data_IF_149594181345
#
_entry.id   IF_149594181345
#
_cell.length_a   1.000
_cell.length_b   1.000
_cell.length_c   1.000
_cell.angle_alpha   90.00
_cell.angle_beta   90.00
_cell.angle_gamma   90.00
#
_symmetry.space_group_name_H-M   'P 1'
#
loop_
_entity.id
_entity.type
_entity.pdbx_description
1 polymer ?
#
# COMPACT_ATOMS: atom_id res chain seq x y z
N UNK A 1 -40.08 89.75 -35.74
CA UNK A 1 -39.79 89.23 -36.92
C UNK A 1 -38.80 89.05 -37.06
N UNK A 2 -37.57 88.22 -36.28
CA UNK A 2 -36.87 88.23 -37.19
C UNK A 2 -36.38 86.29 -37.69
N UNK A 3 -35.87 86.49 -38.88
CA UNK A 3 -35.40 85.23 -39.53
C UNK A 3 -34.59 84.18 -38.89
N UNK A 4 -34.85 83.15 -39.04
CA UNK A 4 -34.10 81.93 -38.60
C UNK A 4 -32.53 82.05 -39.53
N UNK A 5 -31.43 81.42 -39.93
CA UNK A 5 -30.34 80.90 -40.81
C UNK A 5 -30.33 79.30 -40.62
N UNK A 6 -30.36 79.07 -42.33
CA UNK A 6 -30.17 77.01 -42.34
C UNK A 6 -28.92 76.99 -41.84
N UNK A 7 -29.35 75.39 -41.44
CA UNK A 7 -28.49 74.00 -40.87
C UNK A 7 -27.46 74.10 -42.08
N UNK A 8 -26.28 73.83 -42.04
CA UNK A 8 -25.33 72.99 -42.71
C UNK A 8 -25.22 71.13 -42.59
N UNK A 9 -24.93 70.52 -43.08
CA UNK A 9 -24.94 68.90 -42.67
C UNK A 9 -23.38 68.85 -42.54
N UNK A 10 -23.16 68.37 -41.36
CA UNK A 10 -21.60 67.60 -40.91
C UNK A 10 -21.43 66.23 -41.60
N UNK A 11 -20.68 66.22 -42.22
CA UNK A 11 -20.11 64.64 -42.76
C UNK A 11 -19.43 64.32 -41.40
N UNK A 12 -20.05 63.03 -41.28
CA UNK A 12 -19.44 61.88 -40.34
C UNK A 12 -18.90 61.05 -40.65
N UNK A 13 -17.39 60.94 -40.83
CA UNK A 13 -16.36 60.01 -41.39
C UNK A 13 -16.35 58.69 -40.53
N UNK A 14 -16.83 57.71 -41.44
CA UNK A 14 -16.66 56.38 -40.81
C UNK A 14 -15.69 55.64 -40.48
N UNK A 15 -15.20 55.58 -38.96
CA UNK A 15 -13.98 54.96 -38.66
C UNK A 15 -14.35 53.80 -38.39
N UNK A 16 -14.33 52.62 -39.06
CA UNK A 16 -14.16 51.00 -39.09
C UNK A 16 -13.49 50.93 -37.62
N UNK A 17 -14.25 50.16 -36.85
CA UNK A 17 -13.63 49.37 -35.04
C UNK A 17 -13.30 48.26 -35.71
N UNK A 18 -12.32 48.13 -36.08
CA UNK A 18 -12.00 46.35 -36.41
C UNK A 18 -11.78 45.90 -34.55
N UNK A 19 -12.66 45.27 -34.05
CA UNK A 19 -13.22 44.51 -33.05
C UNK A 19 -12.03 43.30 -33.10
N UNK A 20 -11.10 43.23 -32.20
CA UNK A 20 -10.30 41.70 -32.19
C UNK A 20 -11.14 40.95 -31.17
N UNK A 21 -11.97 40.23 -31.90
CA UNK A 21 -12.17 39.25 -30.55
C UNK A 21 -10.98 37.99 -30.18
N UNK A 22 -10.70 38.19 -28.86
CA UNK A 22 -10.05 37.51 -28.41
C UNK A 22 -10.72 36.25 -28.27
N UNK A 23 -10.39 35.18 -28.99
CA UNK A 23 -10.95 33.79 -28.33
C UNK A 23 -9.94 33.86 -27.06
N UNK A 24 -10.75 33.73 -26.10
CA UNK A 24 -10.16 32.94 -24.58
C UNK A 24 -10.48 31.07 -24.59
N UNK A 25 -9.83 30.69 -24.90
CA UNK A 25 -9.57 29.10 -24.92
C UNK A 25 -9.79 28.37 -23.61
N UNK A 26 -11.11 28.40 -22.98
CA UNK A 26 -10.99 27.42 -22.49
C UNK A 26 -10.57 26.05 -22.17
N UNK A 27 -9.21 26.15 -22.08
CA UNK A 27 -8.47 25.11 -22.24
C UNK A 27 -9.23 24.02 -21.08
N UNK A 28 -10.07 23.26 -21.44
CA UNK A 28 -10.26 22.17 -20.62
C UNK A 28 -9.87 20.89 -19.78
N UNK A 29 -8.88 21.85 -19.26
CA UNK A 29 -7.74 21.09 -18.29
C UNK A 29 -8.53 19.61 -17.93
N UNK A 30 -8.44 18.61 -18.60
CA UNK A 30 -9.36 17.20 -17.87
C UNK A 30 -8.32 17.18 -16.07
N UNK A 31 -9.49 17.61 -15.31
CA UNK A 31 -9.11 16.73 -14.34
C UNK A 31 -8.92 15.78 -14.27
N UNK A 32 -7.86 14.53 -14.33
CA UNK A 32 -7.42 13.31 -13.93
C UNK A 32 -8.30 12.91 -12.65
N UNK A 33 -9.55 12.62 -12.87
CA UNK A 33 -10.46 12.09 -12.12
C UNK A 33 -9.50 11.69 -11.24
N UNK A 34 -9.28 11.85 -9.93
CA UNK A 34 -8.76 10.65 -8.72
C UNK A 34 -9.65 9.33 -8.93
N UNK A 35 -9.03 8.55 -9.53
CA UNK A 35 -9.43 7.62 -9.85
C UNK A 35 -10.16 6.74 -8.32
N UNK A 36 -11.10 6.41 -8.36
CA UNK A 36 -12.06 6.29 -7.04
C UNK A 36 -11.73 4.83 -6.07
N UNK A 37 -11.95 4.37 -5.18
CA UNK A 37 -11.74 3.03 -4.48
C UNK A 37 -11.47 2.09 -4.83
N UNK A 38 -13.28 1.68 -6.40
CA UNK A 38 -13.50 0.76 -6.75
C UNK A 38 -11.83 0.73 -8.01
N UNK A 39 -11.42 1.81 -8.95
CA UNK A 39 -10.83 1.55 -9.51
C UNK A 39 -8.96 1.06 -9.02
N UNK A 40 -8.72 1.97 -7.86
CA UNK A 40 -7.42 1.32 -7.07
C UNK A 40 -7.41 0.21 -6.94
N UNK A 41 -9.16 -0.77 -6.19
CA UNK A 41 -9.06 -1.92 -6.61
C UNK A 41 -8.68 -2.84 -7.41
N UNK A 42 -9.18 -2.66 -8.37
CA UNK A 42 -9.04 -3.00 -9.77
C UNK A 42 -8.02 -3.39 -10.50
N UNK A 43 -7.21 -2.04 -9.94
CA UNK A 43 -5.53 -1.76 -10.40
C UNK A 43 -4.56 -2.78 -9.65
N UNK A 44 -4.60 -2.84 -8.19
CA UNK A 44 -3.77 -3.05 -7.25
C UNK A 44 -4.11 -4.69 -6.87
N UNK A 45 -5.05 -5.38 -7.53
CA UNK A 45 -5.39 -6.57 -7.05
C UNK A 45 -4.66 -7.69 -8.08
N UNK A 46 -4.34 -7.49 -8.82
CA UNK A 46 -2.68 -7.95 -9.46
C UNK A 46 -1.50 -7.91 -9.29
N UNK A 47 -1.47 -7.06 -8.46
CA UNK A 47 0.02 -6.62 -7.26
C UNK A 47 0.57 -7.57 -6.28
N UNK A 48 -0.84 -7.45 -5.31
CA UNK A 48 -1.43 -8.61 -4.14
C UNK A 48 -0.95 -9.80 -4.00
N UNK A 49 -0.52 -10.17 -3.50
CA UNK A 49 0.50 -11.59 -3.37
C UNK A 49 0.33 -12.17 -2.33
N UNK A 50 -0.54 -13.57 -1.95
CA UNK A 50 -0.11 -14.24 -0.68
C UNK A 50 1.29 -15.13 -0.67
N UNK A 51 1.43 -14.68 0.40
CA UNK A 51 3.30 -14.95 0.90
C UNK A 51 3.04 -16.17 1.75
N UNK A 52 3.56 -17.11 1.85
CA UNK A 52 3.72 -18.72 2.37
C UNK A 52 4.73 -19.12 2.08
N UNK A 53 5.36 -20.94 2.52
CA UNK A 53 5.66 -21.73 2.52
C UNK A 53 5.35 -23.18 1.88
N UNK A 54 6.52 -23.09 0.67
CA UNK A 54 6.26 -24.72 0.22
C UNK A 54 7.10 -25.80 1.07
N UNK A 55 6.37 -27.05 1.41
CA UNK A 55 7.33 -28.14 1.85
C UNK A 55 5.90 -29.27 0.86
N UNK A 56 7.36 -30.09 0.23
CA UNK A 56 6.87 -31.13 -0.53
C UNK A 56 6.23 -32.78 -0.01
N UNK A 57 6.40 -32.65 1.62
CA UNK A 57 5.68 -33.75 2.39
C UNK A 57 4.78 -32.72 3.53
N UNK A 58 4.06 -31.75 2.83
CA UNK A 58 3.14 -30.99 3.86
C UNK A 58 1.66 -31.37 2.95
N UNK A 59 1.04 -30.95 4.01
CA UNK A 59 -0.36 -31.30 3.76
C UNK A 59 -1.49 -29.99 4.39
N UNK A 60 -1.73 -28.88 3.59
CA UNK A 60 -1.42 -29.01 1.97
C UNK A 60 -0.12 -28.02 2.29
N UNK A 61 0.33 -28.55 0.69
CA UNK A 61 1.94 -28.11 0.42
C UNK A 61 2.17 -27.16 0.87
N UNK A 62 1.10 -26.40 0.25
CA UNK A 62 1.88 -24.79 0.15
C UNK A 62 1.26 -24.57 1.74
N UNK A 63 1.47 -23.67 2.75
CA UNK A 63 1.20 -22.88 4.15
C UNK A 63 0.61 -21.84 4.20
N UNK A 64 -0.13 -21.03 3.68
CA UNK A 64 -0.53 -19.56 4.30
C UNK A 64 -0.04 -19.00 5.08
N UNK A 65 0.87 -17.76 5.22
CA UNK A 65 1.76 -16.83 6.01
C UNK A 65 0.41 -15.51 6.27
N UNK A 66 0.56 -14.71 5.06
CA UNK A 66 0.25 -13.69 5.08
C UNK A 66 0.45 -13.18 3.20
N UNK A 67 0.18 -11.26 3.91
CA UNK A 67 0.07 -10.89 2.07
C UNK A 67 1.21 -10.54 1.87
N UNK A 68 1.53 -9.91 0.72
CA UNK A 68 2.70 -9.08 0.14
C UNK A 68 2.40 -8.55 -0.95
N UNK A 69 3.19 -7.69 -1.72
CA UNK A 69 2.74 -7.29 -2.76
C UNK A 69 3.92 -6.79 -3.90
N UNK A 70 3.76 -6.41 -5.05
CA UNK A 70 4.54 -6.56 -6.03
C UNK A 70 5.29 -4.96 -6.22
N UNK A 71 6.64 -4.99 -6.16
CA UNK A 71 7.22 -3.62 -6.31
C UNK A 71 8.54 -3.39 -7.24
N UNK A 72 8.87 -2.27 -7.47
CA UNK A 72 10.32 -2.42 -8.31
C UNK A 72 9.54 -2.73 -9.80
N UNK A 73 10.36 -3.72 -10.24
CA UNK A 73 10.40 -4.21 -11.58
C UNK A 73 9.36 -5.35 -11.50
N UNK A 74 8.45 -5.18 -10.48
CA UNK A 74 7.59 -6.49 -10.71
C UNK A 74 7.52 -8.10 -10.37
N UNK A 75 9.20 -8.00 -10.25
CA UNK A 75 9.87 -9.19 -9.46
C UNK A 75 10.30 -9.27 -8.05
N UNK A 76 9.88 -7.89 -7.44
CA UNK A 76 9.99 -7.87 -6.24
C UNK A 76 9.17 -8.25 -5.52
N UNK A 77 8.85 -8.62 -4.28
CA UNK A 77 7.85 -8.30 -3.28
C UNK A 77 7.97 -8.34 -1.61
N UNK A 78 7.41 -6.91 -1.57
CA UNK A 78 7.38 -6.54 -0.23
C UNK A 78 6.56 -6.80 0.88
N UNK A 79 6.85 -7.67 1.91
CA UNK A 79 5.90 -8.61 3.14
C UNK A 79 6.80 -7.89 4.20
N UNK A 80 6.04 -8.28 5.09
CA UNK A 80 6.50 -7.95 7.09
C UNK A 80 7.60 -9.69 6.87
N UNK A 81 8.41 -8.84 7.59
CA UNK A 81 9.59 -9.91 8.00
C UNK A 81 9.21 -11.02 9.10
N UNK A 82 8.32 -11.05 10.20
CA UNK A 82 8.44 -12.01 10.82
C UNK A 82 7.49 -13.19 10.00
N UNK A 83 6.78 -12.88 8.87
CA UNK A 83 5.71 -13.84 8.02
C UNK A 83 7.02 -14.68 7.24
N UNK A 84 7.87 -14.30 7.05
CA UNK A 84 9.31 -14.99 6.03
C UNK A 84 9.84 -16.07 7.32
N UNK A 85 9.93 -17.37 6.81
CA UNK A 85 10.41 -18.55 7.88
C UNK A 85 12.23 -17.87 8.07
N UNK A 86 12.71 -18.37 9.07
CA UNK A 86 13.99 -17.92 10.16
C UNK A 86 14.65 -19.08 9.14
N UNK A 87 15.93 -18.65 8.32
CA UNK A 87 16.85 -19.84 8.07
C UNK A 87 17.33 -20.53 9.11
N UNK A 88 16.34 -21.51 9.66
CA UNK A 88 17.04 -22.63 10.53
C UNK A 88 16.95 -23.53 9.76
N UNK A 89 18.26 -24.14 10.15
CA UNK A 89 18.98 -25.57 9.58
C UNK A 89 17.89 -26.78 9.54
N UNK A 90 16.93 -26.27 10.38
CA UNK A 90 15.46 -28.07 10.61
C UNK A 90 14.58 -27.69 10.02
N UNK A 91 14.58 -26.91 8.94
CA UNK A 91 13.87 -26.68 7.60
C UNK A 91 14.02 -26.42 6.28
N UNK A 92 15.11 -27.64 6.32
CA UNK A 92 15.77 -27.61 4.62
C UNK A 92 14.58 -28.28 3.96
N UNK A 93 13.46 -28.77 4.23
CA UNK A 93 12.68 -28.83 3.33
C UNK A 93 11.65 -27.84 2.56
N UNK A 94 11.77 -26.77 3.52
CA UNK A 94 10.90 -25.87 3.05
C UNK A 94 11.08 -24.43 2.19
N UNK A 95 10.72 -24.15 1.38
CA UNK A 95 11.22 -23.23 0.22
C UNK A 95 9.67 -21.72 0.85
N UNK A 96 10.54 -20.53 0.50
CA UNK A 96 9.79 -19.34 0.33
C UNK A 96 8.54 -19.53 -1.20
N UNK A 97 7.18 -19.49 -1.13
CA UNK A 97 6.86 -19.19 -2.09
C UNK A 97 5.77 -18.29 -1.81
N UNK A 98 5.09 -17.66 -3.15
CA UNK A 98 3.74 -16.96 -3.51
C UNK A 98 2.77 -17.87 -4.07
N UNK A 99 1.53 -16.96 -3.74
CA UNK A 99 0.15 -17.42 -5.00
C UNK A 99 -0.02 -15.68 -5.31
N UNK A 100 -0.01 -16.11 -6.64
CA UNK A 100 -0.22 -14.58 -7.49
C UNK A 100 -1.24 -14.99 -8.38
N UNK A 101 -2.73 -14.42 -8.31
CA UNK A 101 -3.60 -14.17 -8.79
C UNK A 101 -3.23 -13.80 -10.40
N UNK A 102 -4.14 -14.68 -10.80
CA UNK A 102 -3.88 -14.85 -12.74
C UNK A 102 -5.17 -14.26 -13.04
N UNK A 103 -6.63 -13.81 -12.46
CA UNK A 103 -7.96 -13.84 -12.97
C UNK A 103 -8.93 -15.32 -12.73
N UNK A 104 -9.85 -14.38 -12.63
CA UNK A 104 -11.30 -15.80 -12.85
C UNK A 104 -10.84 -17.23 -11.73
N UNK A 105 -10.73 -16.78 -10.35
CA UNK A 105 -10.38 -17.00 -9.28
C UNK A 105 -9.13 -18.58 -9.35
N UNK A 106 -8.39 -17.87 -10.45
CA UNK A 106 -7.10 -19.10 -10.87
C UNK A 106 -5.53 -18.46 -9.71
N UNK A 107 -4.86 -19.19 -9.35
CA UNK A 107 -4.12 -18.93 -8.61
C UNK A 107 -2.65 -19.73 -8.81
N UNK A 108 -1.55 -19.16 -9.39
CA UNK A 108 -0.03 -19.45 -9.55
C UNK A 108 0.53 -19.79 -8.57
N UNK A 109 1.51 -20.74 -7.87
CA UNK A 109 1.97 -20.83 -7.28
C UNK A 109 3.74 -20.91 -7.63
N UNK A 110 4.54 -19.66 -7.02
CA UNK A 110 5.68 -19.17 -7.32
C UNK A 110 6.70 -19.29 -6.65
N UNK A 111 8.12 -19.71 -6.82
CA UNK A 111 8.95 -19.77 -5.72
C UNK A 111 9.33 -18.21 -6.12
N UNK A 112 10.03 -18.38 -4.47
CA UNK A 112 10.33 -17.03 -3.83
C UNK A 112 12.02 -17.12 -3.06
N UNK A 113 12.38 -16.41 -3.37
CA UNK A 113 13.98 -16.04 -2.38
C UNK A 113 14.19 -15.03 -1.80
N UNK A 114 14.32 -14.75 -0.30
CA UNK A 114 15.01 -13.55 0.36
C UNK A 114 15.89 -12.99 -0.22
N UNK A 115 15.50 -11.77 -0.80
CA UNK A 115 16.43 -10.55 -1.29
C UNK A 115 17.03 -10.02 0.59
N UNK A 116 16.53 -9.39 1.09
CA UNK A 116 16.92 -8.90 2.49
C UNK A 116 15.77 -8.89 3.43
N UNK A 117 16.20 -8.29 4.90
CA UNK A 117 14.79 -8.23 5.42
C UNK A 117 15.52 -6.74 6.35
N UNK A 118 14.99 -6.07 6.91
CA UNK A 118 14.89 -5.09 7.53
C UNK A 118 13.82 -5.58 8.75
N UNK A 119 14.78 -6.13 10.17
CA UNK A 119 14.05 -6.69 11.06
C UNK A 119 13.31 -5.22 11.86
N UNK A 120 14.32 -4.31 12.10
CA UNK A 120 14.14 -2.89 12.75
C UNK A 120 12.63 -2.41 12.22
N UNK A 121 12.48 -2.32 10.94
CA UNK A 121 10.91 -1.81 10.63
C UNK A 121 10.30 -3.29 10.39
N UNK A 122 10.49 -4.54 10.61
CA UNK A 122 9.97 -5.80 10.00
C UNK A 122 9.61 -5.87 8.64
N UNK A 123 10.33 -5.78 7.87
CA UNK A 123 10.24 -5.69 6.54
C UNK A 123 11.07 -6.86 6.06
N UNK A 124 10.74 -7.32 4.49
CA UNK A 124 11.28 -8.26 4.23
C UNK A 124 10.79 -7.94 2.44
N UNK A 125 12.14 -8.25 1.79
CA UNK A 125 11.90 -8.27 0.89
C UNK A 125 12.16 -9.55 -0.10
N UNK A 126 11.19 -10.30 -1.21
CA UNK A 126 11.73 -11.12 -1.93
C UNK A 126 11.59 -11.46 -3.05
N UNK A 127 12.35 -11.85 -3.89
CA UNK A 127 12.90 -11.84 -5.24
C UNK A 127 11.99 -13.29 -5.73
N UNK A 128 10.40 -12.65 -6.83
CA UNK A 128 9.95 -14.10 -7.19
C UNK A 128 10.29 -14.64 -8.83
N UNK A 129 10.13 -16.12 -8.58
CA UNK A 129 10.10 -16.04 -10.40
C UNK A 129 9.26 -15.91 -11.41
N UNK A 130 9.41 -16.18 -12.36
CA UNK A 130 8.32 -16.17 -13.71
C UNK A 130 7.36 -14.76 -14.21
N UNK A 131 6.94 -14.26 -14.47
CA UNK A 131 6.33 -12.76 -15.55
C UNK A 131 6.19 -12.13 -14.12
N UNK A 132 6.91 -10.94 -14.91
CA UNK A 132 6.64 -9.59 -14.00
C UNK A 132 5.25 -9.56 -13.24
N UNK A 133 4.53 -8.88 -12.60
CA UNK A 133 3.57 -8.56 -12.06
C UNK A 133 3.19 -6.97 -12.14
N UNK A 134 2.17 -6.17 -12.32
CA UNK A 134 2.21 -4.99 -12.24
C UNK A 134 2.33 -4.23 -10.54
N UNK A 135 3.53 -3.54 -10.81
CA UNK A 135 4.46 -3.29 -9.36
C UNK A 135 3.89 -1.60 -9.02
N UNK A 136 3.47 -1.75 -7.80
CA UNK A 136 2.82 -0.93 -6.88
C UNK A 136 3.85 0.16 -6.67
N UNK A 137 3.63 1.53 -7.37
CA UNK A 137 4.06 2.95 -6.70
C UNK A 137 4.51 2.86 -4.75
N UNK A 138 5.47 3.03 -4.13
CA UNK A 138 5.77 3.93 -3.00
C UNK A 138 5.48 5.40 -3.15
N UNK A 139 4.71 5.71 -2.20
CA UNK A 139 4.52 6.96 -1.62
C UNK A 139 6.07 7.64 -1.56
N UNK A 140 6.83 8.71 -1.95
CA UNK A 140 7.62 9.02 -1.33
C UNK A 140 7.46 9.91 -0.22
N UNK A 141 7.12 10.54 -0.11
CA UNK A 141 6.53 10.70 1.36
C UNK A 141 5.13 10.67 2.14
N UNK A 142 5.61 10.62 3.55
CA UNK A 142 4.70 9.82 4.85
C UNK A 142 3.64 10.57 4.37
N UNK A 143 2.41 9.72 4.85
CA UNK A 143 1.40 10.45 4.65
C UNK A 143 0.62 11.15 6.06
N UNK A 144 0.11 12.30 6.21
CA UNK A 144 -0.41 12.96 6.90
C UNK A 144 -1.15 12.37 7.91
N UNK A 145 -1.51 12.71 8.98
CA UNK A 145 -2.89 12.28 9.61
C UNK A 145 -3.76 12.68 9.07
N UNK A 146 -5.45 11.98 9.08
CA UNK A 146 -6.39 12.12 8.69
C UNK A 146 -6.60 11.88 7.33
N UNK A 147 -5.10 11.75 6.49
CA UNK A 147 -5.31 10.88 5.02
C UNK A 147 -6.57 9.53 4.84
N UNK A 148 -7.15 9.94 4.15
CA UNK A 148 -8.42 8.68 4.00
C UNK A 148 -7.37 7.34 3.09
N UNK A 149 -7.33 6.08 4.34
CA UNK A 149 -6.39 4.90 3.26
C UNK A 149 -7.39 3.81 3.14
N UNK A 150 -7.12 2.82 2.48
CA UNK A 150 -7.13 1.49 1.71
C UNK A 150 -6.13 0.33 2.40
N UNK A 151 -6.94 -0.81 3.31
CA UNK A 151 -6.06 -1.61 3.16
C UNK A 151 -6.39 -2.69 2.58
N UNK A 152 -5.41 -3.93 2.11
CA UNK A 152 -5.62 -4.99 1.17
C UNK A 152 -4.81 -6.16 1.83
N UNK A 153 -5.51 -7.13 1.97
CA UNK A 153 -4.84 -8.12 2.04
C UNK A 153 -5.96 -9.77 2.21
N UNK A 154 -5.20 -10.56 2.78
CA UNK A 154 -5.95 -12.39 3.04
C UNK A 154 -6.41 -12.13 4.17
N UNK A 155 -7.22 -11.80 4.86
CA UNK A 155 -7.83 -11.78 6.01
C UNK A 155 -8.12 -13.61 6.27
N UNK A 156 -7.50 -14.38 7.05
CA UNK A 156 -8.53 -15.55 7.74
C UNK A 156 -7.93 -16.83 6.37
N UNK A 157 -7.12 -16.60 5.32
CA UNK A 157 -7.12 -17.21 4.47
C UNK A 157 -6.56 -18.65 4.18
N UNK A 158 -6.05 -19.07 5.59
CA UNK A 158 -6.23 -20.18 5.89
C UNK A 158 -7.67 -21.11 6.22
N UNK A 159 -8.86 -20.40 6.47
CA UNK A 159 -10.21 -20.59 6.66
C UNK A 159 -10.94 -20.67 5.74
N UNK A 160 -11.20 -19.20 5.11
CA UNK A 160 -11.86 -18.50 3.66
C UNK A 160 -11.28 -18.87 2.61
N UNK A 161 -10.19 -19.26 2.08
CA UNK A 161 -9.22 -18.99 1.19
C UNK A 161 -8.58 -18.01 0.64
N UNK A 162 -7.95 -17.38 -0.43
CA UNK A 162 -7.77 -16.71 -0.80
C UNK A 162 -8.29 -15.73 -1.58
N UNK A 163 -9.44 -15.06 -0.69
CA UNK A 163 -9.95 -13.47 -0.95
C UNK A 163 -9.48 -12.83 -0.96
N UNK A 164 -9.04 -11.84 -2.00
CA UNK A 164 -8.24 -10.47 -1.56
C UNK A 164 -9.59 -9.54 -0.89
N UNK A 165 -8.88 -8.67 0.11
CA UNK A 165 -9.61 -8.06 0.87
C UNK A 165 -9.86 -7.13 1.35
N UNK A 166 -10.64 -5.89 0.89
CA UNK A 166 -10.06 -4.51 0.84
C UNK A 166 -10.80 -3.76 2.19
N UNK A 167 -10.04 -2.88 3.24
CA UNK A 167 -10.46 -2.36 3.84
C UNK A 167 -10.19 -0.71 3.92
N UNK A 168 -11.48 -0.19 4.62
CA UNK A 168 -10.90 1.35 4.51
C UNK A 168 -10.44 2.03 6.33
N UNK A 169 -10.01 2.99 6.35
CA UNK A 169 -10.03 3.41 7.33
C UNK A 169 -8.95 5.07 7.32
N UNK A 170 -8.29 5.48 7.96
CA UNK A 170 -7.69 7.05 7.72
C UNK A 170 -6.46 6.61 9.31
N UNK A 171 -5.25 7.31 8.69
CA UNK A 171 -4.08 7.62 9.35
C UNK A 171 -4.73 8.36 10.98
N UNK A 172 -4.90 7.42 11.77
CA UNK A 172 -5.44 8.31 12.94
C UNK A 172 -4.48 8.90 13.83
N UNK A 173 -2.80 8.45 13.50
CA UNK A 173 -1.84 9.14 14.34
C UNK A 173 -0.12 8.69 13.78
N UNK A 174 0.62 9.25 13.86
CA UNK A 174 2.25 9.12 14.04
C UNK A 174 2.93 8.51 15.88
N UNK A 175 2.79 7.07 15.64
CA UNK A 175 3.55 6.98 16.77
C UNK A 175 5.02 6.06 16.72
N UNK A 176 5.44 6.00 17.92
CA UNK A 176 6.81 5.75 18.10
C UNK A 176 6.71 4.28 18.55
N UNK A 177 6.57 3.15 18.43
CA UNK A 177 6.72 2.54 18.97
C UNK A 177 7.96 1.50 19.00
N UNK A 178 7.76 0.97 20.41
CA UNK A 178 9.47 -0.19 20.28
C UNK A 178 8.40 -0.93 20.27
N UNK A 179 9.03 -2.01 19.11
CA UNK A 179 7.69 -3.43 18.57
C UNK A 179 6.83 -3.40 19.26
N UNK A 180 5.85 -3.99 19.03
CA UNK A 180 4.70 -4.78 19.86
C UNK A 180 5.27 -5.69 19.93
N UNK A 181 5.33 -6.26 21.55
CA UNK A 181 5.63 -7.34 21.96
C UNK A 181 4.31 -8.53 22.04
N UNK A 182 4.23 -9.54 20.86
CA UNK A 182 3.44 -10.74 20.76
C UNK A 182 3.60 -11.30 21.10
N UNK A 183 3.35 -10.76 23.14
CA UNK A 183 3.11 -11.49 24.07
C UNK A 183 3.25 -10.85 25.33
N UNK A 184 2.32 -10.91 25.94
CA UNK A 184 2.41 -10.15 27.97
C UNK A 184 3.45 -10.25 28.63
N UNK A 185 4.21 -11.46 28.60
CA UNK A 185 4.62 -12.19 29.24
C UNK A 185 5.87 -12.00 29.27
N UNK A 186 6.21 -10.89 28.38
CA UNK A 186 8.15 -10.19 28.70
C UNK A 186 8.72 -9.52 27.37
N UNK A 187 9.18 -8.46 27.48
CA UNK A 187 10.01 -7.62 26.91
C UNK A 187 11.16 -8.48 26.36
N UNK A 188 11.01 -9.62 25.00
CA UNK A 188 11.56 -10.13 24.58
C UNK A 188 13.11 -9.40 24.16
N UNK A 189 14.14 -10.46 24.26
CA UNK A 189 15.46 -9.66 24.03
C UNK A 189 15.32 -9.06 22.30
N UNK A 190 14.48 -9.14 21.59
CA UNK A 190 13.90 -8.08 20.69
C UNK A 190 13.58 -6.72 21.17
N UNK A 191 12.95 -6.68 21.50
CA UNK A 191 12.01 -5.64 22.38
C UNK A 191 13.32 -4.41 22.81
N UNK A 192 14.52 -5.47 23.83
CA UNK A 192 15.38 -4.47 24.05
C UNK A 192 15.90 -3.69 23.59
N UNK A 193 16.35 -4.61 22.77
CA UNK A 193 17.31 -4.26 21.55
C UNK A 193 16.85 -2.81 20.65
N UNK A 194 15.45 -3.40 20.36
CA UNK A 194 14.76 -1.92 19.78
C UNK A 194 14.66 -0.96 20.56
N UNK A 195 14.25 -1.32 21.53
CA UNK A 195 14.86 0.11 22.96
C UNK A 195 16.17 0.37 22.77
N UNK A 196 17.19 0.16 22.71
CA UNK A 196 18.31 0.24 22.67
C UNK A 196 18.78 0.92 21.06
N UNK A 197 18.11 0.77 19.99
CA UNK A 197 18.35 1.01 18.65
C UNK A 197 17.51 2.25 18.23
N UNK A 198 16.85 3.06 19.38
CA UNK A 198 16.09 3.98 19.51
C UNK A 198 14.47 3.11 18.73
N UNK A 199 13.55 3.90 18.90
CA UNK A 199 12.18 4.38 18.68
C UNK A 199 11.75 4.51 17.38
N UNK A 200 11.01 3.45 16.24
CA UNK A 200 11.09 4.05 15.00
C UNK A 200 9.33 4.30 14.86
N UNK A 201 9.00 4.89 14.24
CA UNK A 201 8.15 5.47 13.63
C UNK A 201 6.92 4.71 13.24
N UNK A 202 5.96 4.75 12.98
CA UNK A 202 4.37 3.92 12.87
C UNK A 202 3.55 4.67 12.63
N UNK A 203 2.83 4.46 11.28
CA UNK A 203 1.74 4.82 11.39
C UNK A 203 0.55 4.17 12.20
N UNK A 204 0.20 4.93 12.99
CA UNK A 204 -1.50 4.18 13.87
C UNK A 204 -2.32 4.00 13.02
N UNK A 205 -3.15 3.39 12.44
CA UNK A 205 -4.46 3.34 11.42
C UNK A 205 -5.90 2.64 12.41
N UNK A 206 -6.77 3.91 12.23
CA UNK A 206 -8.34 3.69 12.38
C UNK A 206 -8.66 2.92 10.86
N UNK A 207 -8.53 1.19 11.42
CA UNK A 207 -9.01 0.30 10.39
C UNK A 207 -8.83 -0.94 11.15
N UNK A 208 -9.67 -2.11 10.49
CA UNK A 208 -10.00 -2.90 11.06
C UNK A 208 -8.60 -3.91 10.42
N UNK A 209 -8.01 -4.60 10.64
CA UNK A 209 -6.89 -5.53 10.12
C UNK A 209 -7.07 -7.07 10.87
N UNK A 210 -6.95 -8.15 10.04
CA UNK A 210 -7.20 -9.46 10.60
C UNK A 210 -5.32 -10.09 10.55
N UNK A 211 -5.58 -10.74 11.41
CA UNK A 211 -4.59 -12.21 10.75
C UNK A 211 -4.36 -12.79 8.72
N UNK A 212 -3.26 -12.15 8.67
CA UNK A 212 -3.23 -12.98 7.33
C UNK A 212 -2.98 -11.36 6.34
N UNK A 213 -3.14 -10.81 7.24
CA UNK A 213 -3.28 -8.71 6.60
C UNK A 213 -1.81 -8.35 6.45
N UNK A 214 -1.10 -8.97 7.35
CA UNK A 214 0.23 -8.47 7.28
C UNK A 214 1.04 -8.52 6.04
N UNK A 215 1.65 -7.41 6.04
CA UNK A 215 2.64 -7.63 4.86
C UNK A 215 2.02 -6.96 3.39
N UNK A 216 0.49 -7.00 3.68
CA UNK A 216 -0.30 -6.01 2.40
C UNK A 216 -0.12 -4.64 2.80
N UNK A 217 -0.37 -4.06 1.29
CA UNK A 217 0.10 -2.60 0.82
C UNK A 217 -1.20 -1.66 1.93
N UNK A 218 -0.94 -0.68 2.22
CA UNK A 218 -1.82 0.94 2.51
C UNK A 218 -1.77 1.66 1.74
N UNK A 219 -2.71 1.85 0.90
CA UNK A 219 -2.90 3.18 0.08
C UNK A 219 -3.41 4.32 0.46
N UNK A 220 -2.90 5.37 0.31
CA UNK A 220 -3.76 7.02 0.22
C UNK A 220 -4.77 6.68 -1.18
N UNK A 221 -6.21 6.90 -0.55
CA UNK A 221 -6.81 6.87 -1.90
C UNK A 221 -6.83 7.74 -3.00
N UNK A 222 -6.30 8.67 -2.83
CA UNK A 222 -6.69 9.46 -3.62
C UNK A 222 -5.71 9.65 -4.28
N UNK A 223 -4.51 9.63 -3.76
CA UNK A 223 -2.63 9.19 -4.92
C UNK A 223 -2.61 7.45 -5.61
N UNK A 224 -3.48 6.97 -5.14
CA UNK A 224 -3.33 5.59 -5.50
C UNK A 224 -2.08 5.01 -5.02
N UNK A 225 -1.28 5.39 -4.44
CA UNK A 225 -0.02 5.32 -4.27
C UNK A 225 0.46 4.17 -2.53
N UNK A 226 1.41 3.95 -2.40
CA UNK A 226 1.34 2.85 -0.83
C UNK A 226 1.71 3.61 -0.33
N UNK A 227 0.97 4.16 0.86
CA UNK A 227 1.96 4.70 2.17
C UNK A 227 2.51 3.63 3.07
N UNK A 228 2.03 2.89 3.16
CA UNK A 228 2.79 1.68 4.17
C UNK A 228 2.65 0.51 3.81
N UNK A 229 3.34 -0.04 4.78
CA UNK A 229 2.79 -1.52 4.36
C UNK A 229 2.10 -2.76 6.40
N UNK A 230 1.88 -3.25 6.13
CA UNK A 230 0.40 -3.56 7.29
C UNK A 230 1.49 -4.59 8.21
N UNK A 231 1.64 -4.02 9.28
CA UNK A 231 2.16 -5.24 10.11
C UNK A 231 0.83 -6.05 11.33
N UNK A 232 0.12 -5.60 11.65
CA UNK A 232 -1.13 -6.08 11.82
C UNK A 232 -2.27 -5.27 13.25
N UNK A 233 -3.03 -6.02 13.68
CA UNK A 233 -3.94 -5.20 14.65
C UNK A 233 -3.20 -5.30 15.89
N UNK A 234 -3.72 -4.79 16.86
CA UNK A 234 -3.78 -4.76 18.34
C UNK A 234 -3.98 -5.64 18.84
N UNK A 235 -3.73 -7.33 18.85
CA UNK A 235 -4.26 -8.39 19.58
C UNK A 235 -4.43 -8.43 21.30
N UNK A 236 -5.50 -7.78 21.79
CA UNK A 236 -5.77 -8.14 23.02
C UNK A 236 -5.43 -9.17 23.81
N UNK A 237 -5.18 -10.40 23.42
CA UNK A 237 -4.92 -11.66 24.27
C UNK A 237 -4.40 -12.45 23.29
N UNK A 238 -5.26 -13.50 22.69
CA UNK A 238 -5.24 -14.09 21.51
C UNK A 238 -5.74 -14.10 20.03
N UNK A 239 -5.11 -14.84 19.31
CA UNK A 239 -5.67 -14.73 18.06
C UNK A 239 -7.03 -15.21 17.81
N UNK A 240 -7.84 -15.72 18.40
CA UNK A 240 -9.59 -15.63 18.70
C UNK A 240 -9.96 -14.84 18.95
N UNK A 241 -8.85 -14.19 20.17
CA UNK A 241 -9.57 -13.01 20.29
C UNK A 241 -9.62 -12.03 19.19
N UNK A 242 -8.51 -11.77 18.56
CA UNK A 242 -8.42 -10.65 17.18
C UNK A 242 -9.57 -10.85 16.29
N UNK A 243 -10.44 -12.01 16.43
CA UNK A 243 -11.20 -12.30 14.94
C UNK A 243 -12.42 -12.26 15.81
N UNK A 244 -12.94 -12.16 17.30
CA UNK A 244 -13.94 -11.95 17.58
C UNK A 244 -14.42 -10.37 18.12
N UNK A 245 -13.07 -10.09 18.63
CA UNK A 245 -13.10 -8.47 18.94
C UNK A 245 -12.43 -7.73 18.51
N UNK A 246 -11.90 -7.24 17.24
CA UNK A 246 -10.69 -6.57 16.78
C UNK A 246 -11.05 -5.05 17.51
N UNK A 247 -9.64 -4.57 17.46
CA UNK A 247 -9.51 -3.06 18.45
C UNK A 247 -9.94 -2.06 17.56
N UNK A 248 -9.95 -2.16 16.52
CA UNK A 248 -10.08 -0.81 15.32
C UNK A 248 -8.46 -0.76 15.02
N UNK A 249 -7.75 -0.50 16.23
CA UNK A 249 -6.46 0.05 15.69
C UNK A 249 -5.33 -1.05 14.96
N UNK A 250 -4.79 -0.39 14.21
CA UNK A 250 -3.88 -1.19 12.69
C UNK A 250 -2.70 -0.16 13.00
N UNK A 251 -1.43 -1.19 12.56
CA UNK A 251 -0.24 -0.65 12.71
C UNK A 251 0.21 -0.83 11.47
N UNK A 252 1.02 0.50 10.35
CA UNK A 252 1.74 0.18 9.54
C UNK A 252 3.05 0.80 9.58
N UNK A 253 3.89 0.34 8.54
CA UNK A 253 5.72 0.84 8.38
C UNK A 253 5.58 1.81 7.55
N UNK A 254 5.57 3.16 7.59
CA UNK A 254 5.99 4.14 6.12
C UNK A 254 6.74 3.50 5.32
N UNK A 255 5.95 3.74 4.29
CA UNK A 255 6.73 3.35 2.12
C UNK A 255 8.13 4.03 2.07
N UNK A 256 8.20 4.90 2.93
CA UNK A 256 9.52 5.49 3.18
C UNK A 256 11.21 4.22 3.44
N UNK A 257 10.44 3.80 4.85
CA UNK A 257 11.07 2.57 5.09
C UNK A 257 11.28 1.57 4.02
N UNK A 258 10.09 1.31 3.58
CA UNK A 258 10.31 0.27 2.19
C UNK A 258 11.05 0.60 1.63
N UNK A 259 11.08 1.50 0.34
CA UNK A 259 11.53 2.40 -0.02
C UNK A 259 13.33 2.44 0.08
N UNK A 260 13.44 2.44 1.10
CA UNK A 260 14.67 2.32 1.73
C UNK A 260 16.07 0.40 1.39
N UNK A 261 15.03 -0.13 1.80
CA UNK A 261 15.08 -1.38 1.39
C UNK A 261 15.03 -1.36 0.35
N UNK A 262 14.05 -2.00 -0.42
CA UNK A 262 13.97 -2.05 -1.99
C UNK A 262 15.69 -1.03 -2.57
N UNK A 263 15.11 -0.17 -2.18
CA UNK A 263 17.26 0.46 -2.41
C UNK A 263 18.05 0.15 -2.21
N UNK A 264 18.38 -0.71 -1.67
CA UNK A 264 19.14 -1.31 -1.14
C UNK A 264 19.73 -2.14 -1.97
N UNK A 265 18.51 -2.99 -2.75
CA UNK A 265 18.65 -4.60 -3.32
C UNK A 265 18.59 -4.35 -5.26
N UNK A 266 17.88 -3.12 -5.04
CA UNK A 266 17.86 -2.56 -6.40
C UNK A 266 19.20 -2.02 -7.38
N UNK A 267 20.07 -1.27 -6.23
CA UNK A 267 21.49 -0.85 -6.94
C UNK A 267 22.16 -2.12 -7.28
N UNK A 268 21.71 -3.42 -6.90
CA UNK A 268 22.98 -4.44 -7.53
C UNK A 268 22.84 -5.21 -8.72
#
# INVERSE_FOLDING_TARGET
MPVLPASRPCLLSRRLLLGAAALVGLGSGGAAGAAGLPDLIARAKRSVVVVGSYGLMDNPRFGFRAAGFAVGDGLQVLTSAHVVPSDTPERIDRSIAVQVWLGDDQWQMRSARLLGRDLRNDLALLQIDGPALPALSLAEQDAPEGTSIALMGFPIGNALGYTLTTHRGIVSAWTAIASPAQSPAGLSARAVRQLRDGAFKVMQLDAIAYPGNSGGPVFDIDSGAVVGVLQGGVVKSTKEAALSAPTGITYAVPASAAAALLAEYVKR
#
